data_IF_640420775440
#
_entry.id   IF_640420775440
#
_cell.length_a   1.000
_cell.length_b   1.000
_cell.length_c   1.000
_cell.angle_alpha   90.00
_cell.angle_beta   90.00
_cell.angle_gamma   90.00
#
_symmetry.space_group_name_H-M   'P 1'
#
loop_
_entity.id
_entity.type
_entity.pdbx_description
1 polymer ?
#
# COMPACT_ATOMS: atom_id res chain seq x y z
N UNK A 1 5.86 -11.97 20.28
CA UNK A 1 7.06 -11.69 19.09
C UNK A 1 7.96 -11.05 19.52
N UNK A 2 9.52 -11.76 18.89
CA UNK A 2 10.17 -10.99 19.22
C UNK A 2 10.42 -9.27 18.85
N UNK A 3 11.86 -8.78 18.83
CA UNK A 3 12.06 -7.43 18.86
C UNK A 3 12.11 -7.39 17.41
N UNK A 4 12.95 -8.72 16.65
CA UNK A 4 12.83 -7.92 15.29
C UNK A 4 11.33 -8.25 14.50
N UNK A 5 10.27 -9.47 15.04
CA UNK A 5 9.66 -9.52 14.27
C UNK A 5 8.22 -8.34 14.39
N UNK A 6 8.25 -7.79 15.62
CA UNK A 6 7.72 -6.39 15.67
C UNK A 6 8.18 -5.02 14.88
N UNK A 7 9.33 -5.05 14.72
CA UNK A 7 9.79 -3.91 13.80
C UNK A 7 9.59 -4.21 12.32
N UNK A 8 9.74 -5.34 11.58
CA UNK A 8 9.07 -6.06 10.08
C UNK A 8 7.73 -5.89 10.55
N UNK A 9 6.83 -5.94 11.10
CA UNK A 9 5.66 -5.60 11.26
C UNK A 9 5.26 -4.32 11.30
N UNK A 10 5.87 -3.77 12.12
CA UNK A 10 5.35 -2.65 11.62
C UNK A 10 6.11 -1.46 9.78
N UNK A 11 6.96 -2.27 9.69
CA UNK A 11 6.99 -2.08 8.53
C UNK A 11 6.84 -2.46 7.17
N UNK A 12 5.90 -4.02 7.52
CA UNK A 12 5.31 -4.59 6.66
C UNK A 12 3.48 -3.00 6.74
N UNK A 13 3.03 -2.87 7.59
CA UNK A 13 2.13 -2.27 8.32
C UNK A 13 2.67 -0.96 7.40
N UNK A 14 3.30 0.01 7.39
CA UNK A 14 3.58 0.91 6.40
C UNK A 14 3.57 1.16 5.47
N UNK A 15 4.37 -0.09 5.40
CA UNK A 15 4.44 -0.34 3.45
C UNK A 15 2.96 -0.42 2.87
N UNK A 16 2.07 -1.18 3.59
CA UNK A 16 0.69 -1.16 3.17
C UNK A 16 -0.27 -0.17 2.93
N UNK A 17 0.03 0.63 3.83
CA UNK A 17 -0.67 1.92 4.26
C UNK A 17 -0.50 3.44 2.85
N UNK A 18 1.30 3.10 2.39
CA UNK A 18 1.55 3.79 1.59
C UNK A 18 0.84 3.00 0.07
N UNK A 19 0.63 1.73 -0.25
CA UNK A 19 0.21 1.69 -0.91
C UNK A 19 -0.96 1.87 -1.51
N UNK A 20 -1.92 1.94 -0.32
CA UNK A 20 -3.38 2.41 -0.08
C UNK A 20 -3.26 3.54 -0.62
N UNK A 21 -2.43 4.71 0.14
CA UNK A 21 -2.70 6.00 -0.88
C UNK A 21 -2.34 6.19 -1.93
N UNK A 22 -1.83 5.31 -2.32
CA UNK A 22 -0.92 5.67 -3.78
C UNK A 22 -2.12 5.01 -4.91
N UNK A 23 -2.73 3.60 -4.34
CA UNK A 23 -3.83 3.27 -5.13
C UNK A 23 -5.21 4.12 -5.34
N UNK A 24 -5.38 4.72 -4.20
CA UNK A 24 -6.33 5.86 -4.15
C UNK A 24 -6.37 7.03 -5.19
N UNK A 25 -4.90 7.61 -5.03
CA UNK A 25 -4.49 8.75 -5.92
C UNK A 25 -4.71 8.00 -7.83
N UNK A 26 -4.54 6.70 -7.50
CA UNK A 26 -4.19 6.21 -8.93
C UNK A 26 -6.08 5.83 -9.42
N UNK A 27 -6.62 5.65 -8.47
CA UNK A 27 -8.03 5.38 -9.08
C UNK A 27 -8.53 6.52 -9.35
N UNK A 28 -8.73 8.20 -8.34
CA UNK A 28 -8.53 8.76 -8.68
C UNK A 28 -8.82 9.64 -9.92
N UNK A 29 -7.96 9.66 -10.76
CA UNK A 29 -7.44 9.81 -11.74
C UNK A 29 -7.03 9.09 -13.29
N UNK A 30 -7.43 7.97 -12.76
CA UNK A 30 -7.87 6.59 -13.59
C UNK A 30 -9.13 6.46 -14.12
N UNK A 31 -8.99 6.65 -15.81
CA UNK A 31 -10.50 7.29 -16.01
C UNK A 31 -9.92 5.82 -17.45
N UNK A 32 -10.88 5.32 -18.12
CA UNK A 32 -10.76 4.24 -19.04
C UNK A 32 -9.56 4.95 -19.95
N UNK A 33 -9.81 5.79 -20.74
CA UNK A 33 -8.74 7.16 -21.84
C UNK A 33 -7.64 6.81 -21.43
N UNK A 34 -7.32 7.07 -20.09
CA UNK A 34 -6.11 7.62 -19.43
C UNK A 34 -5.18 6.28 -19.38
N UNK A 35 -4.00 6.57 -20.16
CA UNK A 35 -3.02 5.31 -19.86
C UNK A 35 -2.12 5.43 -18.35
N UNK A 36 -2.15 4.21 -17.75
CA UNK A 36 -1.16 3.93 -16.77
C UNK A 36 0.01 4.99 -16.14
N UNK A 37 0.51 5.08 -17.55
CA UNK A 37 2.29 5.78 -17.64
C UNK A 37 1.66 7.02 -17.61
N UNK A 38 0.86 7.36 -18.02
CA UNK A 38 0.24 9.08 -17.92
C UNK A 38 -0.35 9.09 -16.56
N UNK A 39 -0.94 8.39 -15.76
CA UNK A 39 -1.05 8.93 -14.66
C UNK A 39 0.14 8.76 -13.94
N UNK A 40 0.86 7.54 -13.96
CA UNK A 40 2.48 7.57 -13.10
C UNK A 40 3.19 9.06 -12.96
N UNK A 41 2.98 9.19 -14.66
CA UNK A 41 3.93 10.61 -14.47
C UNK A 41 3.26 11.97 -14.29
N UNK A 42 2.21 11.89 -14.19
CA UNK A 42 1.50 13.62 -14.52
C UNK A 42 0.89 13.38 -12.13
N UNK A 43 0.31 12.44 -12.31
CA UNK A 43 -0.22 12.71 -10.64
C UNK A 43 0.54 11.83 -9.64
N UNK A 44 0.99 10.97 -9.60
CA UNK A 44 1.31 10.11 -8.89
C UNK A 44 3.12 10.02 -8.54
N UNK A 45 4.23 10.14 -9.78
CA UNK A 45 5.32 10.52 -9.73
C UNK A 45 5.79 11.87 -8.84
N UNK A 46 4.85 13.05 -9.15
CA UNK A 46 5.29 14.06 -8.85
C UNK A 46 5.00 14.05 -7.15
N UNK A 47 4.21 13.11 -6.01
CA UNK A 47 3.67 12.80 -4.78
C UNK A 47 4.86 11.42 -3.98
N UNK A 48 4.97 10.73 -4.89
CA UNK A 48 5.56 9.41 -4.76
C UNK A 48 6.51 9.20 -5.68
N UNK A 49 7.46 9.30 -5.90
CA UNK A 49 8.50 8.83 -6.44
C UNK A 49 9.03 7.26 -6.42
N UNK A 50 8.52 6.83 -7.17
CA UNK A 50 8.23 5.23 -7.67
C UNK A 50 8.39 4.91 -9.32
N UNK A 51 8.97 3.63 -9.08
CA UNK A 51 8.83 3.23 -10.52
C UNK A 51 7.77 2.70 -11.24
N UNK A 52 7.68 2.77 -12.91
CA UNK A 52 6.94 1.85 -12.96
C UNK A 52 6.03 0.60 -12.41
N UNK A 53 7.03 -0.41 -12.43
CA UNK A 53 7.53 -1.77 -11.77
C UNK A 53 6.95 -1.79 -10.80
N UNK A 54 6.75 -0.47 -9.59
CA UNK A 54 6.53 -0.86 -8.19
C UNK A 54 4.49 -0.14 -8.59
N UNK A 55 4.50 0.70 -9.27
CA UNK A 55 3.49 1.25 -9.78
C UNK A 55 2.41 -0.22 -9.99
N UNK A 56 2.40 -1.07 -10.82
CA UNK A 56 1.90 -2.43 -11.01
C UNK A 56 2.25 -3.50 -10.19
N UNK A 57 3.09 -3.66 -8.94
CA UNK A 57 3.61 -4.11 -8.00
C UNK A 57 2.23 -3.85 -7.47
N UNK A 58 2.07 -2.63 -6.96
CA UNK A 58 0.91 -2.15 -6.16
C UNK A 58 -0.67 -2.33 -6.29
N UNK A 59 -1.00 -2.13 -8.14
CA UNK A 59 -1.71 -2.87 -8.79
C UNK A 59 -2.35 -4.19 -8.31
N UNK A 60 -1.31 -4.57 -8.23
CA UNK A 60 -1.18 -6.41 -8.31
C UNK A 60 -1.62 -6.75 -6.76
N UNK A 61 -1.22 -5.79 -5.88
CA UNK A 61 -1.16 -6.18 -4.27
C UNK A 61 -2.41 -6.22 -4.01
N UNK A 62 -3.14 -7.26 -3.29
CA UNK A 62 -4.61 -6.81 -2.45
C UNK A 62 -4.85 -6.15 -1.19
N UNK A 63 -4.09 -5.14 -1.10
CA UNK A 63 -3.97 -4.32 -0.15
C UNK A 63 -4.54 -4.28 1.27
N UNK A 64 -6.32 -4.31 0.66
CA UNK A 64 -7.37 -4.15 1.80
C UNK A 64 -7.05 -5.59 2.37
N UNK A 65 -7.13 -6.25 1.74
CA UNK A 65 -6.84 -7.62 2.13
C UNK A 65 -5.42 -7.89 3.29
N UNK A 66 -4.55 -7.29 2.85
CA UNK A 66 -3.39 -7.25 3.65
C UNK A 66 -3.37 -6.45 4.88
N UNK A 67 -4.04 -5.54 4.83
CA UNK A 67 -4.25 -4.70 6.05
C UNK A 67 -5.22 -5.17 6.82
N UNK A 68 -6.58 -5.66 6.52
CA UNK A 68 -7.53 -6.27 7.55
C UNK A 68 -6.50 -7.22 8.36
N UNK A 69 -5.47 -8.49 7.60
CA UNK A 69 -4.70 -9.19 8.12
C UNK A 69 -4.37 -8.79 9.61
N UNK A 70 -3.33 -7.37 9.23
CA UNK A 70 -2.86 -6.59 9.86
C UNK A 70 -3.60 -6.20 11.15
N UNK A 71 -4.59 -5.70 10.71
CA UNK A 71 -5.13 -5.24 11.81
C UNK A 71 -6.02 -6.23 13.10
N UNK A 72 -6.08 -7.86 12.42
CA UNK A 72 -6.53 -8.54 13.03
C UNK A 72 -5.93 -9.06 14.13
N UNK A 73 -4.46 -8.80 13.27
CA UNK A 73 -2.82 -9.73 14.36
C UNK A 73 -3.11 -8.64 15.52
N UNK A 74 -3.30 -7.21 15.34
CA UNK A 74 -3.00 -5.99 16.05
C UNK A 74 -4.19 -6.42 17.04
N UNK A 75 -5.16 -6.53 16.50
CA UNK A 75 -6.75 -6.56 17.75
C UNK A 75 -6.38 -7.78 18.28
N UNK A 76 -5.99 -8.64 18.24
CA UNK A 76 -5.62 -10.17 18.98
C UNK A 76 -4.64 -9.87 20.09
N UNK A 77 -3.49 -9.53 19.60
CA UNK A 77 -1.98 -8.69 20.49
C UNK A 77 -2.75 -8.23 21.55
N UNK A 78 -3.42 -7.04 21.30
CA UNK A 78 -4.71 -6.38 22.37
C UNK A 78 -5.36 -6.93 23.57
N UNK A 79 -6.20 -8.00 23.08
CA UNK A 79 -7.35 -8.76 23.60
C UNK A 79 -6.04 -10.17 24.51
N UNK A 80 -5.02 -9.94 24.55
CA UNK A 80 -4.27 -10.65 25.54
C UNK A 80 -3.28 -10.06 26.69
N UNK A 81 -3.86 -8.81 26.87
CA UNK A 81 -3.24 -8.27 27.96
C UNK A 81 -4.77 -7.65 28.36
#
# INVERSE_FOLDING_TARGET
>A
MTRLERQQHGVNKNKLLRYKLILELYKKHKTEDIPVTVVLRKYIYPVYPISRKTLYEILATPVDKELKKVEIIEASQISMF
#
